data_IF_357689630658
#
_entry.id   IF_357689630658
#
_cell.length_a   1.000
_cell.length_b   1.000
_cell.length_c   1.000
_cell.angle_alpha   90.00
_cell.angle_beta   90.00
_cell.angle_gamma   90.00
#
_symmetry.space_group_name_H-M   'P 1'
#
loop_
_entity.id
_entity.type
_entity.pdbx_description
1 polymer ?
#
# COMPACT_ATOMS: atom_id res chain seq x y z
N UNK A 1 -29.16 10.35 41.61
CA UNK A 1 -28.41 9.69 41.18
C UNK A 1 -28.46 8.99 39.72
N UNK A 2 -29.38 8.44 39.41
CA UNK A 2 -29.26 7.80 37.65
C UNK A 2 -28.85 9.15 36.96
N UNK A 3 -29.41 9.98 36.59
CA UNK A 3 -29.10 11.23 36.06
C UNK A 3 -27.79 12.07 35.80
N UNK A 4 -26.90 11.72 37.05
CA UNK A 4 -25.89 11.66 37.34
C UNK A 4 -25.07 10.84 36.53
N UNK A 5 -25.26 9.68 36.67
CA UNK A 5 -24.05 8.89 36.43
C UNK A 5 -24.41 8.78 35.03
N UNK A 6 -25.00 8.40 33.89
CA UNK A 6 -25.72 9.16 32.49
C UNK A 6 -24.49 9.72 32.08
N UNK A 7 -23.96 10.96 32.70
CA UNK A 7 -23.55 12.90 32.33
C UNK A 7 -22.19 12.09 32.43
N UNK A 8 -21.84 11.34 33.61
CA UNK A 8 -20.80 11.31 33.71
C UNK A 8 -19.98 9.88 32.35
N UNK A 9 -21.06 8.71 32.74
CA UNK A 9 -20.90 7.67 31.30
C UNK A 9 -20.82 8.46 29.65
N UNK A 10 -21.40 9.82 29.45
CA UNK A 10 -21.55 9.93 28.47
C UNK A 10 -19.96 10.86 28.33
N UNK A 11 -19.43 11.86 29.35
CA UNK A 11 -18.69 12.71 29.03
C UNK A 11 -17.03 11.49 29.17
N UNK A 12 -17.29 10.39 29.45
CA UNK A 12 -15.72 9.81 29.42
C UNK A 12 -16.04 8.86 28.18
N UNK A 13 -16.73 9.10 27.59
CA UNK A 13 -17.13 8.06 25.75
C UNK A 13 -16.55 8.89 25.27
N UNK A 14 -16.88 10.25 25.09
CA UNK A 14 -16.14 11.50 24.57
C UNK A 14 -15.22 11.57 24.55
N UNK A 15 -14.46 11.65 25.72
CA UNK A 15 -12.58 11.49 26.04
C UNK A 15 -11.70 10.33 25.42
N UNK A 16 -12.59 9.21 24.96
CA UNK A 16 -12.25 8.29 24.65
C UNK A 16 -11.25 8.33 22.84
N UNK A 17 -12.18 9.57 22.45
CA UNK A 17 -11.09 9.86 21.10
C UNK A 17 -9.97 10.52 21.14
N UNK A 18 -9.42 10.24 22.25
CA UNK A 18 -8.01 11.27 22.39
C UNK A 18 -6.49 10.13 23.25
N UNK A 19 -7.57 9.07 23.37
CA UNK A 19 -6.95 7.99 24.05
C UNK A 19 -6.47 6.91 23.26
N UNK A 20 -5.93 7.15 21.56
CA UNK A 20 -5.61 6.36 21.12
C UNK A 20 -4.17 6.51 20.68
N UNK A 21 -3.16 5.53 21.18
CA UNK A 21 -1.76 4.83 20.78
C UNK A 21 -1.76 6.05 20.04
N UNK A 22 -0.57 6.61 20.14
CA UNK A 22 0.32 7.14 19.15
C UNK A 22 0.44 6.68 17.95
N UNK A 23 0.45 6.87 16.84
CA UNK A 23 0.30 6.66 15.16
C UNK A 23 1.92 7.02 15.18
N UNK A 24 2.55 6.18 15.63
CA UNK A 24 4.34 6.64 15.68
C UNK A 24 4.48 5.30 14.41
N UNK A 25 5.01 5.76 13.19
CA UNK A 25 5.56 5.14 12.13
C UNK A 25 6.09 3.50 12.54
N UNK A 26 5.98 2.48 13.18
CA UNK A 26 5.82 1.95 13.62
C UNK A 26 7.22 0.79 12.98
N UNK A 27 8.63 1.38 12.83
CA UNK A 27 9.61 1.07 12.26
C UNK A 27 9.91 1.11 10.80
N UNK A 28 10.76 0.87 10.19
CA UNK A 28 10.91 0.59 8.96
C UNK A 28 10.40 -0.43 8.13
N UNK A 29 8.73 -0.27 7.48
CA UNK A 29 8.63 -1.54 6.81
C UNK A 29 9.51 -1.55 5.56
N UNK A 30 10.10 -2.83 5.13
CA UNK A 30 10.52 -3.04 3.74
C UNK A 30 9.41 -3.38 3.29
N UNK A 31 9.28 -2.88 1.87
CA UNK A 31 8.74 -3.12 0.82
C UNK A 31 8.45 -4.51 0.31
N UNK A 32 8.01 -5.01 -0.13
CA UNK A 32 7.30 -6.14 -0.93
C UNK A 32 8.25 -6.19 -1.86
N UNK A 33 8.81 -7.41 -2.89
CA UNK A 33 9.78 -7.59 -3.51
C UNK A 33 8.67 -7.15 -4.97
N UNK A 34 8.93 -6.15 -5.90
CA UNK A 34 7.71 -5.67 -6.73
C UNK A 34 6.91 -6.97 -7.40
N UNK A 35 8.11 -7.80 -8.14
CA UNK A 35 7.85 -8.71 -8.50
C UNK A 35 6.78 -10.16 -7.92
N UNK A 36 6.66 -9.86 -6.78
CA UNK A 36 5.67 -11.01 -6.15
C UNK A 36 4.00 -10.68 -6.75
N UNK A 37 3.80 -9.08 -6.78
CA UNK A 37 2.53 -8.91 -7.54
C UNK A 37 1.34 -8.92 -6.43
N UNK A 38 0.27 -8.89 -6.96
CA UNK A 38 -1.03 -8.28 -6.19
C UNK A 38 -1.75 -9.95 -5.66
N UNK A 39 -2.27 -10.34 -4.54
CA UNK A 39 -2.77 -11.88 -4.35
C UNK A 39 -4.16 -11.64 -4.71
N UNK A 40 -4.32 -10.87 -5.51
CA UNK A 40 -5.88 -11.07 -6.72
C UNK A 40 -5.17 -10.73 -8.03
N UNK A 41 -5.43 -10.93 -9.31
CA UNK A 41 -5.27 -11.21 -10.39
C UNK A 41 -6.54 -10.07 -10.91
N UNK A 42 -5.93 -8.51 -10.95
CA UNK A 42 -6.66 -7.33 -10.99
C UNK A 42 -6.29 -7.49 -12.25
N UNK A 43 -7.63 -6.31 -13.48
CA UNK A 43 -7.29 -6.21 -14.59
C UNK A 43 -6.53 -5.38 -15.19
N UNK A 44 -5.55 -4.97 -14.43
CA UNK A 44 -4.39 -4.12 -14.13
C UNK A 44 -3.18 -4.91 -14.57
N UNK A 45 -3.08 -6.48 -14.32
CA UNK A 45 -2.02 -6.81 -14.90
C UNK A 45 -1.69 -6.86 -15.84
N UNK A 46 -0.58 -6.81 -16.80
CA UNK A 46 0.33 -6.85 -17.40
C UNK A 46 -0.02 -8.51 -18.22
N UNK A 47 -0.49 -8.41 -19.41
CA UNK A 47 -0.75 -9.88 -20.21
C UNK A 47 0.65 -10.76 -20.04
N UNK A 48 0.19 -11.97 -19.75
CA UNK A 48 1.20 -12.93 -20.04
C UNK A 48 2.03 -13.16 -18.93
N UNK A 49 1.95 -11.92 -17.71
CA UNK A 49 3.04 -12.04 -16.16
C UNK A 49 1.71 -12.25 -15.00
N UNK A 50 2.99 -13.73 -14.69
CA UNK A 50 2.17 -13.99 -13.40
C UNK A 50 2.56 -13.64 -12.04
N UNK A 51 2.20 -13.21 -11.13
CA UNK A 51 2.59 -13.36 -9.60
C UNK A 51 4.05 -13.56 -8.92
N UNK A 52 4.70 -13.38 -8.69
CA UNK A 52 5.90 -14.56 -8.17
C UNK A 52 6.82 -14.38 -9.52
N UNK A 53 6.89 -14.13 -10.65
CA UNK A 53 7.67 -14.96 -11.85
C UNK A 53 9.02 -13.22 -11.97
N UNK A 54 9.90 -13.53 -11.49
CA UNK A 54 10.74 -12.26 -11.23
C UNK A 54 11.26 -12.14 -12.67
N UNK A 55 11.90 -13.29 -13.95
CA UNK A 55 12.18 -13.41 -14.88
C UNK A 55 10.95 -12.70 -16.14
N UNK A 56 10.16 -13.12 -16.21
CA UNK A 56 9.00 -12.50 -16.81
C UNK A 56 8.65 -10.88 -16.85
N UNK A 57 8.60 -10.62 -15.12
CA UNK A 57 8.82 -9.10 -14.86
C UNK A 57 9.97 -8.52 -15.36
N UNK A 58 11.02 -8.67 -15.19
CA UNK A 58 12.44 -7.91 -15.40
C UNK A 58 12.37 -7.71 -17.03
N UNK A 59 11.80 -8.39 -17.89
CA UNK A 59 12.16 -8.66 -19.37
C UNK A 59 11.11 -7.28 -19.60
N UNK A 60 9.52 -7.87 -19.20
CA UNK A 60 8.63 -6.60 -19.50
C UNK A 60 8.78 -5.21 -18.89
N UNK A 61 9.90 -5.41 -18.02
CA UNK A 61 10.12 -3.85 -17.78
C UNK A 61 11.50 -3.25 -18.82
N UNK A 62 12.23 -3.97 -18.91
CA UNK A 62 13.18 -4.15 -19.93
C UNK A 62 12.38 -3.76 -21.32
N UNK A 63 11.64 -4.10 -21.71
CA UNK A 63 11.18 -4.06 -22.88
C UNK A 63 10.58 -2.57 -23.23
N UNK A 64 9.63 -2.23 -21.50
CA UNK A 64 8.78 -1.15 -21.35
C UNK A 64 9.98 0.36 -21.63
N UNK A 65 10.97 0.15 -20.77
CA UNK A 65 12.15 1.47 -20.64
C UNK A 65 12.99 1.86 -21.89
N UNK A 66 12.94 0.81 -23.24
CA UNK A 66 13.60 0.66 -24.30
C UNK A 66 12.41 1.92 -25.34
N UNK A 67 11.52 2.28 -25.21
CA UNK A 67 10.45 2.69 -25.85
C UNK A 67 10.61 4.40 -25.09
N UNK A 68 10.87 4.73 -23.60
CA UNK A 68 11.28 6.27 -22.71
C UNK A 68 12.07 6.26 -22.39
N UNK A 69 13.16 6.02 -23.72
CA UNK A 69 14.39 6.58 -23.84
C UNK A 69 14.83 7.43 -24.26
N UNK A 70 14.74 8.71 -23.74
CA UNK A 70 14.55 10.47 -24.24
C UNK A 70 16.46 10.53 -24.77
N UNK A 71 17.46 9.92 -24.39
CA UNK A 71 18.22 9.58 -24.82
C UNK A 71 18.57 9.13 -26.35
N UNK A 72 17.50 8.34 -27.29
CA UNK A 72 17.63 7.75 -28.26
C UNK A 72 17.68 9.28 -29.33
N UNK A 73 18.71 9.28 -29.70
CA UNK A 73 18.45 10.43 -31.40
C UNK A 73 18.18 9.52 -32.04
N UNK A 74 16.73 10.09 -32.43
CA UNK A 74 16.40 9.44 -33.34
C UNK A 74 17.00 9.90 -35.08
N UNK A 75 17.10 8.49 -35.79
CA UNK A 75 18.45 9.21 -37.20
C UNK A 75 18.19 10.19 -37.51
#
# INVERSE_FOLDING_TARGET
MIRAALLIAAGALALAGCAEREQTAGGIKSDQQVFVGTNKQPPFMAAGWKPGDRAAWEQQVKVRTQGQNDYVKVP
#
